data_IF_434914895871
#
_entry.id   IF_434914895871
#
_cell.length_a   1.000
_cell.length_b   1.000
_cell.length_c   1.000
_cell.angle_alpha   90.00
_cell.angle_beta   90.00
_cell.angle_gamma   90.00
#
_symmetry.space_group_name_H-M   'P 1'
#
loop_
_entity.id
_entity.type
_entity.pdbx_description
1 polymer ?
#
# COMPACT_ATOMS: atom_id res chain seq x y z
N UNK A 1 -11.74 -16.11 -3.97
CA UNK A 1 -11.13 -17.11 -3.65
C UNK A 1 -10.58 -16.91 -2.18
N UNK A 2 -9.51 -16.32 -1.78
CA UNK A 2 -8.77 -16.25 -0.35
C UNK A 2 -9.64 -16.37 0.34
N UNK A 3 -10.59 -15.37 0.83
CA UNK A 3 -11.51 -15.02 1.80
C UNK A 3 -12.36 -16.14 1.88
N UNK A 4 -13.30 -16.60 1.02
CA UNK A 4 -13.80 -17.71 0.95
C UNK A 4 -13.27 -19.45 1.34
N UNK A 5 -11.63 -19.49 1.16
CA UNK A 5 -10.90 -20.26 1.62
C UNK A 5 -10.78 -20.28 3.52
N UNK A 6 -10.75 -19.12 3.42
CA UNK A 6 -10.06 -18.87 5.07
C UNK A 6 -11.43 -18.60 6.05
N UNK A 7 -12.51 -18.14 5.56
CA UNK A 7 -13.53 -18.60 6.29
C UNK A 7 -14.16 -20.12 6.41
N UNK A 8 -14.34 -20.77 5.00
CA UNK A 8 -14.60 -22.50 5.28
C UNK A 8 -13.60 -23.11 6.08
N UNK A 9 -12.47 -22.38 6.29
CA UNK A 9 -11.53 -23.49 6.73
C UNK A 9 -11.33 -22.91 8.80
N UNK A 10 -11.87 -21.68 8.96
CA UNK A 10 -11.78 -21.49 10.13
C UNK A 10 -10.64 -20.49 10.38
N UNK A 11 -10.10 -19.93 9.23
CA UNK A 11 -8.39 -19.74 9.27
C UNK A 11 -8.59 -18.51 9.74
N UNK A 12 -7.58 -17.86 11.03
CA UNK A 12 -7.42 -16.68 11.13
C UNK A 12 -6.35 -16.11 10.34
N UNK A 13 -6.09 -14.67 10.17
CA UNK A 13 -4.83 -14.27 9.64
C UNK A 13 -4.63 -12.84 9.40
N UNK A 14 -4.11 -12.62 8.21
CA UNK A 14 -3.62 -10.99 7.73
C UNK A 14 -3.98 -11.24 5.92
N UNK A 15 -4.59 -10.32 5.71
CA UNK A 15 -4.68 -9.95 4.11
C UNK A 15 -4.07 -8.45 4.13
N UNK A 16 -3.18 -8.46 3.34
CA UNK A 16 -2.00 -6.69 3.05
C UNK A 16 -2.29 -6.49 1.70
N UNK A 17 -3.40 -6.13 1.03
CA UNK A 17 -3.38 -5.24 0.21
C UNK A 17 -2.38 -4.31 -0.44
N UNK A 18 -1.51 -4.47 -1.54
CA UNK A 18 -0.74 -3.21 -2.20
C UNK A 18 -1.78 -2.20 -2.75
N UNK A 19 -1.52 -1.16 -2.29
CA UNK A 19 -2.41 0.23 -2.46
C UNK A 19 -0.81 1.47 -2.96
N UNK A 20 -1.18 2.29 -3.10
CA UNK A 20 -0.26 3.34 -2.80
C UNK A 20 -0.67 4.73 -2.08
N UNK A 21 0.70 5.39 -2.34
CA UNK A 21 0.63 6.75 -1.71
C UNK A 21 -0.97 7.57 -2.47
N UNK A 22 -0.53 7.01 -3.44
CA UNK A 22 -1.62 7.66 -4.92
C UNK A 22 -3.26 7.08 -4.29
N UNK A 23 -3.43 6.59 -3.39
CA UNK A 23 -5.03 6.24 -2.40
C UNK A 23 -5.12 6.85 -1.31
N UNK A 24 -4.37 7.91 -1.31
CA UNK A 24 -4.64 8.87 -0.52
C UNK A 24 -4.46 10.37 -1.02
N UNK A 25 -4.05 10.66 -2.15
CA UNK A 25 -3.59 12.13 -2.56
C UNK A 25 -3.47 11.50 -4.12
N UNK A 26 -4.22 12.68 -4.84
CA UNK A 26 -4.35 13.06 -6.17
C UNK A 26 -3.14 13.40 -6.59
N UNK A 27 -2.74 13.00 -8.45
CA UNK A 27 -1.40 13.45 -8.96
C UNK A 27 -1.93 13.80 -10.50
N UNK A 28 -0.96 14.62 -11.19
CA UNK A 28 -1.43 15.19 -12.52
C UNK A 28 -1.42 13.67 -13.36
N UNK A 29 -1.98 13.66 -14.73
CA UNK A 29 -2.29 12.22 -14.97
C UNK A 29 -2.00 11.32 -14.94
N UNK A 30 -3.08 10.84 -13.71
CA UNK A 30 -3.32 10.27 -12.83
C UNK A 30 -4.34 9.84 -12.26
N UNK A 31 -5.75 10.90 -12.91
CA UNK A 31 -6.88 10.19 -12.39
C UNK A 31 -7.48 8.69 -12.22
N UNK A 32 -7.06 7.77 -13.39
CA UNK A 32 -7.89 6.23 -13.74
C UNK A 32 -6.97 5.62 -12.20
N UNK A 33 -5.65 5.83 -12.18
CA UNK A 33 -4.73 5.52 -11.33
C UNK A 33 -5.00 5.74 -9.90
N UNK A 34 -5.17 6.84 -9.34
CA UNK A 34 -5.83 7.29 -8.42
C UNK A 34 -7.32 6.67 -8.18
N UNK A 35 -7.84 6.88 -8.57
CA UNK A 35 -9.40 6.21 -9.04
C UNK A 35 -9.17 4.58 -8.23
N UNK A 36 -8.35 3.86 -9.17
CA UNK A 36 -8.24 2.35 -8.94
C UNK A 36 -7.65 2.40 -7.16
N UNK A 37 -6.79 3.49 -6.98
CA UNK A 37 -5.66 2.81 -5.32
C UNK A 37 -7.03 3.42 -4.02
N UNK A 38 -7.88 4.21 -5.21
CA UNK A 38 -8.93 5.32 -3.56
C UNK A 38 -9.66 4.06 -3.67
N UNK A 39 -10.10 3.40 -4.46
CA UNK A 39 -11.12 2.20 -4.26
C UNK A 39 -10.70 0.95 -3.53
N UNK A 40 -9.67 0.14 -3.87
CA UNK A 40 -8.64 -0.67 -2.84
C UNK A 40 -8.63 0.13 -1.05
N UNK A 41 -8.39 1.35 -0.69
CA UNK A 41 -8.45 1.84 0.47
C UNK A 41 -9.78 1.70 0.92
N UNK A 42 -11.09 2.18 -0.14
CA UNK A 42 -12.17 1.94 0.12
C UNK A 42 -12.80 0.36 0.22
N UNK A 43 -12.33 -0.44 -0.50
CA UNK A 43 -12.44 -2.17 -0.15
C UNK A 43 -11.92 -2.84 0.74
N UNK A 44 -10.64 -2.02 1.29
CA UNK A 44 -9.94 -2.47 2.50
C UNK A 44 -10.95 -2.20 3.64
N UNK A 45 -11.33 -1.24 3.98
CA UNK A 45 -11.70 -0.90 5.26
C UNK A 45 -12.87 -1.33 5.32
N UNK A 46 -13.38 -1.67 3.97
CA UNK A 46 -15.00 -2.60 4.10
C UNK A 46 -14.84 -3.53 5.12
N UNK A 47 -13.80 -4.64 3.87
CA UNK A 47 -13.36 -6.15 4.17
C UNK A 47 -12.89 -6.17 5.66
N UNK A 48 -11.94 -5.21 6.39
CA UNK A 48 -12.01 -5.04 7.80
C UNK A 48 -12.99 -5.42 8.26
N UNK A 49 -14.20 -4.61 8.39
CA UNK A 49 -15.53 -5.03 8.62
C UNK A 49 -16.08 -6.00 8.64
N UNK A 50 -16.13 -6.57 7.57
CA UNK A 50 -16.50 -7.90 7.04
C UNK A 50 -15.95 -9.04 8.14
N UNK A 51 -14.48 -8.55 8.05
CA UNK A 51 -14.02 -10.26 8.50
C UNK A 51 -13.18 -9.90 9.96
N UNK A 52 -13.40 -8.86 10.51
CA UNK A 52 -13.08 -8.70 12.12
C UNK A 52 -13.19 -9.64 12.91
N UNK A 53 -14.58 -9.95 12.78
CA UNK A 53 -15.30 -11.14 13.56
C UNK A 53 -15.04 -12.27 13.38
N UNK A 54 -14.30 -12.68 12.39
CA UNK A 54 -13.95 -14.00 11.86
C UNK A 54 -12.02 -14.08 12.31
N UNK A 55 -11.81 -13.08 12.88
CA UNK A 55 -10.46 -13.31 13.62
C UNK A 55 -9.51 -12.56 12.25
N UNK A 56 -10.16 -12.37 11.16
CA UNK A 56 -8.85 -11.75 9.79
C UNK A 56 -8.44 -10.49 10.27
N UNK A 57 -7.77 -10.32 9.50
CA UNK A 57 -7.25 -8.37 9.22
C UNK A 57 -6.99 -8.57 8.09
N UNK A 58 -7.22 -7.05 7.73
CA UNK A 58 -7.18 -6.64 6.17
C UNK A 58 -6.58 -4.81 6.47
N UNK A 59 -5.51 -4.67 5.86
CA UNK A 59 -5.04 -3.80 5.72
C UNK A 59 -4.02 -3.16 4.51
N UNK A 60 -3.83 -1.90 4.17
CA UNK A 60 -2.87 -1.62 3.41
C UNK A 60 -1.48 -1.04 3.18
N UNK A 61 -0.68 -1.66 2.41
CA UNK A 61 1.13 -1.12 2.49
C UNK A 61 0.81 -0.06 0.98
N UNK A 62 0.50 1.04 1.36
CA UNK A 62 0.95 2.57 0.49
C UNK A 62 2.62 2.84 0.28
N UNK A 63 3.05 2.04 -0.91
CA UNK A 63 4.36 2.69 -1.54
C UNK A 63 3.92 3.75 -2.15
N UNK A 64 5.50 4.51 -2.28
CA UNK A 64 5.95 5.63 -3.42
C UNK A 64 6.46 5.24 -4.60
N UNK A 65 7.25 5.69 -5.17
CA UNK A 65 7.81 5.25 -6.26
C UNK A 65 8.93 4.21 -5.73
N UNK A 66 9.05 2.81 -6.05
CA UNK A 66 10.14 2.33 -5.96
C UNK A 66 10.50 1.75 -6.77
N UNK A 67 11.87 1.24 -6.91
CA UNK A 67 12.53 1.13 -8.24
C UNK A 67 12.17 -0.40 -8.37
N UNK A 68 12.22 -0.67 -9.81
CA UNK A 68 11.70 -2.02 -9.88
C UNK A 68 11.69 -1.68 -11.84
N UNK A 69 11.68 -3.33 -11.87
CA UNK A 69 11.08 -3.60 -13.45
C UNK A 69 10.28 -2.92 -14.23
N UNK A 70 9.27 -2.28 -13.53
CA UNK A 70 8.28 -1.53 -13.84
C UNK A 70 8.26 -0.63 -13.53
N UNK A 71 8.96 -0.26 -12.98
CA UNK A 71 9.31 1.87 -12.92
C UNK A 71 9.95 2.28 -13.96
N UNK A 72 11.30 1.39 -13.78
CA UNK A 72 12.31 1.68 -14.26
C UNK A 72 12.09 2.15 -15.58
N UNK A 73 11.83 2.01 -16.90
CA UNK A 73 11.11 2.42 -17.58
C UNK A 73 11.10 4.16 -18.05
N UNK A 74 10.00 4.43 -16.74
CA UNK A 74 9.81 5.80 -16.47
C UNK A 74 10.84 6.50 -15.93
N UNK A 75 11.86 5.82 -14.80
CA UNK A 75 12.71 6.29 -13.96
C UNK A 75 14.19 6.64 -15.25
N UNK A 76 13.98 6.25 -16.62
CA UNK A 76 15.05 6.62 -17.41
C UNK A 76 14.96 7.78 -17.84
N UNK A 77 13.58 8.53 -17.79
CA UNK A 77 13.42 10.40 -18.19
C UNK A 77 14.06 10.52 -16.63
N UNK A 78 14.82 11.41 -16.96
CA UNK A 78 15.82 12.16 -15.80
C UNK A 78 15.14 13.55 -15.72
N UNK A 79 14.35 14.17 -16.65
CA UNK A 79 12.99 15.13 -15.64
C UNK A 79 11.83 14.33 -14.85
N UNK A 80 11.40 13.39 -15.09
CA UNK A 80 10.51 12.89 -14.59
C UNK A 80 10.98 12.06 -13.08
N UNK A 81 12.44 11.67 -13.29
CA UNK A 81 12.66 11.29 -12.49
C UNK A 81 13.74 12.33 -11.05
N UNK A 82 13.90 13.62 -11.44
CA UNK A 82 14.36 14.63 -10.54
C UNK A 82 12.76 15.07 -9.95
N UNK A 83 11.85 15.46 -10.81
CA UNK A 83 10.44 15.81 -10.17
C UNK A 83 9.90 14.66 -9.20
N UNK A 84 9.90 13.86 -9.61
CA UNK A 84 9.53 12.64 -8.79
C UNK A 84 10.09 12.40 -7.05
N UNK A 85 11.63 13.04 -7.08
CA UNK A 85 12.32 13.34 -5.76
C UNK A 85 12.13 13.47 -5.60
N UNK A 86 11.86 15.18 -6.07
CA UNK A 86 11.87 16.16 -5.38
C UNK A 86 10.22 16.37 -4.48
N UNK A 87 9.29 15.48 -5.02
CA UNK A 87 8.56 15.71 -3.91
C UNK A 87 8.16 14.23 -2.92
N UNK A 88 9.32 13.83 -2.79
CA UNK A 88 9.63 13.02 -1.71
C UNK A 88 10.78 13.06 -0.29
N UNK A 89 10.40 13.92 0.42
CA UNK A 89 11.40 14.86 1.23
C UNK A 89 12.26 14.15 2.09
N UNK A 90 12.88 12.68 2.20
CA UNK A 90 13.57 11.83 1.98
C UNK A 90 14.55 11.87 0.55
N UNK A 91 14.60 12.47 -0.31
CA UNK A 91 15.71 13.36 -1.38
C UNK A 91 15.50 11.66 -1.97
N UNK A 92 15.16 10.41 -2.20
CA UNK A 92 15.29 9.14 -2.90
C UNK A 92 13.87 8.57 -3.13
N UNK A 93 14.30 7.78 -3.92
CA UNK A 93 13.41 6.63 -4.23
C UNK A 93 13.62 5.49 -3.67
N UNK A 94 12.12 5.07 -3.07
CA UNK A 94 12.17 3.50 -2.51
C UNK A 94 12.59 2.45 -3.19
N UNK A 95 13.20 1.68 -2.37
CA UNK A 95 13.59 0.29 -2.65
C UNK A 95 13.06 -0.90 -2.01
N UNK A 96 12.58 -2.12 -3.15
CA UNK A 96 12.18 -3.38 -2.41
C UNK A 96 12.22 -3.57 -0.79
N UNK A 97 13.91 -3.71 -0.39
CA UNK A 97 13.96 -3.81 1.05
C UNK A 97 13.28 -2.58 2.05
N UNK A 98 13.17 -1.27 1.81
CA UNK A 98 12.15 -0.57 2.01
C UNK A 98 10.51 -1.06 2.77
N UNK A 99 10.07 -2.03 1.77
CA UNK A 99 8.85 -2.29 2.21
C UNK A 99 8.72 -3.59 3.21
N UNK A 100 9.71 -4.25 2.90
CA UNK A 100 9.83 -5.11 3.95
C UNK A 100 9.22 -5.47 5.35
N UNK A 101 9.64 -4.54 6.15
CA UNK A 101 9.45 -4.06 7.39
C UNK A 101 7.62 -3.98 7.66
N UNK A 102 7.27 -3.35 6.83
CA UNK A 102 5.62 -3.23 6.87
C UNK A 102 5.35 -3.92 6.35
N UNK A 103 5.58 -5.00 5.32
CA UNK A 103 4.85 -6.38 5.25
C UNK A 103 4.83 -7.48 6.48
N UNK A 104 5.85 -8.08 6.94
CA UNK A 104 6.63 -8.24 7.98
C UNK A 104 5.74 -8.20 9.29
N UNK A 105 5.91 -6.93 9.57
CA UNK A 105 4.88 -6.00 10.73
C UNK A 105 3.31 -6.71 10.33
N UNK A 106 2.96 -5.97 9.42
CA UNK A 106 1.23 -6.71 9.29
C UNK A 106 1.28 -7.97 9.25
N UNK A 107 1.87 -8.58 8.52
CA UNK A 107 1.93 -10.36 8.70
C UNK A 107 1.74 -10.82 9.65
N UNK A 108 2.20 -10.43 11.00
CA UNK A 108 2.81 -10.88 12.03
C UNK A 108 1.75 -10.15 13.43
N UNK A 109 1.88 -10.97 14.84
CA UNK A 109 1.15 -10.83 15.90
C UNK A 109 1.28 -9.62 16.41
N UNK A 110 2.67 -8.85 15.51
CA UNK A 110 2.74 -7.26 15.98
C UNK A 110 2.07 -6.20 15.88
N UNK A 111 1.06 -6.69 14.73
CA UNK A 111 0.07 -5.76 14.39
C UNK A 111 -1.47 -6.76 14.61
N UNK A 112 -1.54 -7.12 15.64
CA UNK A 112 -2.79 -8.26 16.10
C UNK A 112 -4.12 -7.06 16.47
N UNK A 113 -3.63 -5.76 16.61
CA UNK A 113 -5.03 -4.73 16.60
C UNK A 113 -5.04 -3.63 15.80
N UNK A 114 -4.47 -4.18 14.04
CA UNK A 114 -4.43 -3.57 13.25
C UNK A 114 -5.82 -4.18 11.92
N UNK A 115 -6.35 -3.18 11.71
CA UNK A 115 -7.60 -3.62 10.72
C UNK A 115 -8.35 -2.38 10.02
N UNK A 116 -8.65 -2.24 8.62
CA UNK A 116 -8.80 -1.47 8.18
C UNK A 116 -7.79 -0.10 7.81
N UNK A 117 -6.33 -0.18 8.42
CA UNK A 117 -5.40 0.51 8.64
C UNK A 117 -4.39 0.30 7.01
N UNK A 118 -4.01 1.55 6.82
CA UNK A 118 -2.70 2.16 5.66
C UNK A 118 -1.51 2.34 6.45
N UNK A 119 -0.58 1.37 5.84
CA UNK A 119 0.71 2.14 5.96
C UNK A 119 1.62 2.61 4.77
N UNK A 120 1.70 3.95 5.00
CA UNK A 120 2.22 4.97 4.06
C UNK A 120 3.91 4.47 3.80
N UNK A 121 4.77 4.18 2.83
CA UNK A 121 6.08 3.65 3.05
C UNK A 121 6.63 4.79 1.50
N UNK A 122 6.06 6.11 2.04
CA UNK A 122 5.98 7.33 0.98
C UNK A 122 7.93 7.99 0.55
N UNK A 123 8.56 8.37 1.64
CA UNK A 123 9.26 8.70 2.16
C UNK A 123 8.30 10.10 2.39
N UNK A 124 7.59 10.48 3.12
CA UNK A 124 6.86 12.10 3.31
C UNK A 124 5.94 12.55 2.24
N UNK A 125 6.02 11.94 1.06
CA UNK A 125 5.61 12.25 0.02
C UNK A 125 4.05 12.90 0.47
N UNK A 126 3.07 12.33 1.19
CA UNK A 126 1.67 12.69 1.58
C UNK A 126 1.64 13.85 2.82
N UNK A 127 2.79 14.14 3.78
CA UNK A 127 3.28 14.48 4.58
C UNK A 127 2.84 16.28 4.69
N UNK A 128 2.15 16.89 3.23
CA UNK A 128 1.78 17.89 3.01
C UNK A 128 0.64 18.54 3.12
#
# INVERSE_FOLDING_TARGET
NVVKKMLHNNIKGSIINVSSQMGHVGGPNRTTYCSSKFAIEGFTKSLAIELGPNGIRVNTVCPTFIQTPMTEPFLKDEEFKKTTIGMIPLGRLGEVKDLMGPFVFLASEASSLMTGSSILVDGGWTAR
#
